data_IF_608715142445
#
_entry.id   IF_608715142445
#
_cell.length_a   1.000
_cell.length_b   1.000
_cell.length_c   1.000
_cell.angle_alpha   90.00
_cell.angle_beta   90.00
_cell.angle_gamma   90.00
#
_symmetry.space_group_name_H-M   'P 1'
#
loop_
_entity.id
_entity.type
_entity.pdbx_description
1 polymer ?
#
# COMPACT_ATOMS: atom_id res chain seq x y z
N UNK A 1 13.17 1.95 4.21
CA UNK A 1 12.72 2.77 2.97
C UNK A 1 11.27 3.27 3.43
N UNK A 2 11.22 4.82 3.11
CA UNK A 2 10.42 5.79 3.52
C UNK A 2 9.10 5.92 2.61
N UNK A 3 8.08 5.36 2.79
CA UNK A 3 6.86 5.66 1.84
C UNK A 3 5.72 6.47 2.19
N UNK A 4 4.65 7.16 1.55
CA UNK A 4 3.20 7.30 1.94
C UNK A 4 2.78 6.36 1.59
N UNK A 5 1.36 6.32 2.19
CA UNK A 5 0.22 5.74 1.89
C UNK A 5 -0.76 6.17 2.07
N UNK A 6 -2.08 6.99 1.24
CA UNK A 6 -2.62 7.32 0.75
C UNK A 6 -2.17 8.84 0.10
N UNK A 7 -3.22 9.78 -0.47
CA UNK A 7 -2.22 10.60 -1.83
C UNK A 7 -2.99 11.96 -0.74
N UNK A 8 -3.72 11.80 -0.21
CA UNK A 8 -4.23 13.06 0.57
C UNK A 8 -3.00 13.38 1.55
N UNK A 9 -2.48 13.99 1.79
CA UNK A 9 -1.46 15.10 3.36
C UNK A 9 -2.36 14.99 4.22
N UNK A 10 -3.35 15.32 4.44
CA UNK A 10 -4.39 15.06 5.80
C UNK A 10 -4.32 13.89 6.04
N UNK A 11 -4.60 13.08 5.19
CA UNK A 11 -5.07 11.79 5.86
C UNK A 11 -4.10 10.28 5.54
N UNK A 12 -3.00 10.64 4.76
CA UNK A 12 -1.78 9.45 4.53
C UNK A 12 -1.01 9.56 5.57
N UNK A 13 -0.61 8.00 5.75
CA UNK A 13 0.51 7.32 7.02
C UNK A 13 1.52 7.67 6.30
N UNK A 14 2.72 8.07 7.02
CA UNK A 14 4.09 8.06 6.90
C UNK A 14 4.44 6.18 7.15
N UNK A 15 5.07 5.16 6.25
CA UNK A 15 5.40 4.41 6.29
C UNK A 15 6.74 4.04 6.40
N UNK A 16 7.48 3.52 7.04
CA UNK A 16 9.07 3.34 6.97
C UNK A 16 9.03 1.86 6.78
N UNK A 17 9.57 0.92 6.31
CA UNK A 17 9.87 -0.40 5.51
C UNK A 17 11.53 -0.57 6.01
N UNK A 18 11.48 -1.44 6.87
CA UNK A 18 12.92 -2.19 7.33
C UNK A 18 12.24 -3.56 6.99
N UNK A 19 14.21 -3.56 5.66
CA UNK A 19 13.88 -4.74 5.39
C UNK A 19 15.96 -5.38 4.93
N UNK A 20 16.05 -6.86 4.89
CA UNK A 20 17.24 -6.76 4.38
C UNK A 20 17.77 -7.50 2.94
N UNK A 21 16.91 -6.99 2.23
CA UNK A 21 16.64 -7.60 0.81
C UNK A 21 16.16 -6.49 -0.45
N UNK A 22 17.05 -6.37 -1.15
CA UNK A 22 16.91 -5.73 -2.30
C UNK A 22 15.47 -5.43 -3.11
N UNK A 23 15.36 -6.44 -3.59
CA UNK A 23 13.59 -6.67 -4.39
C UNK A 23 12.64 -6.37 -3.07
N UNK A 24 12.59 -6.75 -2.00
CA UNK A 24 11.48 -6.21 -1.15
C UNK A 24 11.59 -4.73 -0.95
N UNK A 25 12.76 -4.13 -0.81
CA UNK A 25 12.85 -2.55 -1.19
C UNK A 25 12.37 -2.19 -2.11
N UNK A 26 12.63 -2.51 -3.40
CA UNK A 26 12.01 -2.09 -4.72
C UNK A 26 10.58 -2.55 -4.65
N UNK A 27 10.11 -3.66 -4.42
CA UNK A 27 8.38 -3.75 -3.77
C UNK A 27 7.89 -2.64 -3.52
N UNK A 28 8.00 -2.17 -2.29
CA UNK A 28 7.24 -1.26 -1.64
C UNK A 28 7.63 0.34 -2.30
N UNK A 29 8.89 0.42 -3.08
CA UNK A 29 8.98 1.79 -3.91
C UNK A 29 8.37 1.69 -5.04
N UNK A 30 7.67 0.60 -5.28
CA UNK A 30 6.62 0.69 -6.33
C UNK A 30 4.76 0.88 -6.20
N UNK A 31 5.03 0.67 -4.80
CA UNK A 31 3.67 0.07 -4.74
C UNK A 31 2.87 1.32 -3.75
N UNK A 32 3.61 1.86 -2.75
CA UNK A 32 3.87 2.89 -2.11
C UNK A 32 3.95 4.53 -2.68
N UNK A 33 3.35 5.60 -2.33
CA UNK A 33 3.61 6.48 -2.72
C UNK A 33 5.37 7.42 -2.39
N UNK A 34 6.48 7.48 -3.35
CA UNK A 34 7.56 7.86 -3.16
C UNK A 34 7.44 9.45 -2.34
N UNK A 35 7.76 9.30 -1.53
CA UNK A 35 8.57 11.48 -0.99
C UNK A 35 8.83 12.27 -1.65
N UNK A 36 9.07 13.43 -2.21
CA UNK A 36 9.82 13.88 -2.93
C UNK A 36 11.08 13.94 -1.64
N UNK A 37 12.23 14.34 -2.51
CA UNK A 37 13.64 14.76 -1.78
C UNK A 37 13.60 15.55 -0.51
N UNK A 38 12.46 16.91 -1.03
CA UNK A 38 11.69 17.76 0.16
C UNK A 38 10.85 17.10 1.16
N UNK A 39 9.91 16.25 0.97
CA UNK A 39 9.35 15.40 1.79
C UNK A 39 10.10 14.54 2.67
N UNK A 40 11.25 13.96 2.04
CA UNK A 40 12.00 12.93 2.51
C UNK A 40 13.19 13.64 3.54
N UNK A 41 13.66 15.26 3.52
CA UNK A 41 13.96 16.03 4.46
C UNK A 41 13.42 16.49 5.50
N UNK A 42 11.98 16.34 5.63
CA UNK A 42 11.26 16.60 6.47
C UNK A 42 10.52 15.64 7.00
N UNK A 43 10.79 14.51 6.91
CA UNK A 43 9.62 13.52 7.18
C UNK A 43 9.63 13.26 8.31
N UNK A 44 10.47 13.30 9.24
CA UNK A 44 10.51 13.18 10.91
C UNK A 44 10.13 11.65 11.09
N UNK A 45 9.37 11.23 12.36
CA UNK A 45 9.02 10.59 12.74
C UNK A 45 8.19 9.03 12.03
N UNK A 46 8.17 7.88 11.52
CA UNK A 46 6.96 7.32 10.57
C UNK A 46 5.74 6.85 11.58
N UNK A 47 4.54 6.79 11.14
CA UNK A 47 3.42 6.48 11.74
C UNK A 47 3.00 5.61 12.16
N UNK A 48 4.00 4.10 11.44
CA UNK A 48 3.38 3.26 11.21
C UNK A 48 5.32 2.60 10.54
N UNK A 49 5.55 1.19 11.54
CA UNK A 49 6.98 1.02 11.14
C UNK A 49 6.72 -0.76 10.39
N UNK A 50 7.31 -0.70 8.82
CA UNK A 50 7.08 -2.69 8.91
C UNK A 50 8.05 -3.00 8.30
N UNK A 51 8.39 -4.48 9.28
CA UNK A 51 9.45 -4.93 9.78
C UNK A 51 9.50 -6.18 8.93
N UNK A 52 10.42 -6.43 7.57
CA UNK A 52 10.03 -7.58 6.56
C UNK A 52 11.39 -8.41 6.81
N UNK A 53 11.27 -9.30 7.94
CA UNK A 53 12.29 -10.72 8.52
C UNK A 53 11.85 -11.66 7.83
N UNK A 54 11.90 -11.62 6.59
CA UNK A 54 11.21 -13.17 6.09
C UNK A 54 11.89 -14.18 6.02
N UNK A 55 13.44 -13.83 5.91
CA UNK A 55 14.36 -15.12 6.34
C UNK A 55 14.31 -15.59 8.06
N UNK A 56 13.83 -15.23 9.22
CA UNK A 56 13.64 -15.67 10.13
C UNK A 56 11.76 -16.40 10.58
N UNK A 57 12.73 -16.85 11.16
CA UNK A 57 10.78 -17.94 11.52
C UNK A 57 10.33 -18.10 13.01
N UNK A 58 9.48 -18.28 13.56
CA UNK A 58 8.94 -18.35 14.62
C UNK A 58 9.53 -20.26 15.05
N UNK A 59 10.38 -20.92 15.87
CA UNK A 59 10.61 -21.68 15.90
C UNK A 59 9.38 -22.40 17.27
N UNK A 60 9.14 -21.37 17.98
CA UNK A 60 8.18 -22.00 19.29
C UNK A 60 7.10 -21.18 19.07
N UNK A 61 6.11 -21.50 17.70
CA UNK A 61 5.24 -20.65 17.24
C UNK A 61 3.96 -21.13 18.30
N UNK A 62 3.94 -22.73 18.41
CA UNK A 62 3.02 -23.46 18.78
C UNK A 62 2.97 -22.65 20.78
N UNK A 63 4.07 -22.45 21.58
CA UNK A 63 3.84 -21.55 22.78
C UNK A 63 3.41 -20.40 22.32
N UNK A 64 3.53 -19.88 21.67
CA UNK A 64 3.25 -18.65 21.28
C UNK A 64 1.52 -18.27 20.81
N UNK A 65 0.73 -19.70 20.80
CA UNK A 65 -0.33 -19.23 20.07
C UNK A 65 -0.62 -19.26 18.74
N UNK A 66 0.47 -19.17 17.90
CA UNK A 66 0.69 -18.55 16.73
C UNK A 66 0.26 -20.45 16.04
N UNK A 67 -0.28 -20.08 14.60
CA UNK A 67 -0.86 -21.29 13.39
C UNK A 67 0.52 -21.55 12.88
N UNK A 68 1.48 -21.33 12.75
CA UNK A 68 2.86 -21.79 12.04
C UNK A 68 3.73 -20.69 12.39
N UNK A 69 5.28 -21.50 12.11
CA UNK A 69 6.41 -20.76 12.04
C UNK A 69 6.59 -19.31 11.31
N UNK A 70 5.39 -19.07 10.11
CA UNK A 70 5.02 -17.90 9.53
C UNK A 70 4.11 -17.38 10.42
N UNK A 71 4.51 -15.75 10.22
CA UNK A 71 3.36 -14.71 11.11
C UNK A 71 3.36 -13.17 10.47
N UNK A 72 2.65 -12.69 10.21
CA UNK A 72 2.27 -11.47 9.68
C UNK A 72 1.48 -10.64 10.86
N UNK A 73 1.70 -9.88 11.85
CA UNK A 73 1.58 -9.55 13.15
C UNK A 73 1.54 -7.95 12.89
N UNK A 74 0.21 -7.54 13.65
CA UNK A 74 0.16 -6.27 13.65
C UNK A 74 -0.05 -5.83 15.50
N UNK A 75 0.64 -4.54 15.68
CA UNK A 75 0.77 -3.73 16.92
C UNK A 75 -0.05 -2.47 16.79
N UNK A 76 -0.86 -1.97 17.31
CA UNK A 76 -1.80 -0.70 16.88
C UNK A 76 -1.15 -0.16 18.00
N UNK A 77 -0.66 -0.20 18.89
CA UNK A 77 -0.53 0.48 20.13
C UNK A 77 1.33 1.22 20.02
N UNK A 78 2.16 0.59 19.60
CA UNK A 78 3.54 0.67 19.03
C UNK A 78 3.27 0.94 17.55
N UNK A 79 2.30 0.59 16.91
CA UNK A 79 2.07 1.13 15.22
C UNK A 79 3.46 0.20 14.51
N UNK A 80 3.07 -0.70 14.59
CA UNK A 80 4.11 -2.06 14.08
C UNK A 80 3.64 -2.71 13.37
N UNK A 81 3.70 -3.46 11.96
CA UNK A 81 3.72 -4.46 11.18
C UNK A 81 5.13 -5.43 11.62
N UNK A 82 5.56 -6.43 11.88
CA UNK A 82 6.02 -7.93 11.65
C UNK A 82 6.19 -9.08 10.70
N UNK A 83 6.79 -9.38 9.82
CA UNK A 83 6.95 -10.42 8.70
C UNK A 83 7.73 -10.75 8.59
N UNK A 84 6.85 -12.49 8.96
CA UNK A 84 8.19 -13.42 9.47
C UNK A 84 8.22 -14.57 8.46
N UNK A 85 8.82 -15.71 8.20
CA UNK A 85 8.74 -16.57 7.10
C UNK A 85 7.90 -16.50 6.17
N UNK A 86 7.82 -15.93 5.34
CA UNK A 86 6.63 -15.48 4.14
C UNK A 86 8.01 -14.96 3.18
N UNK A 87 7.78 -14.78 2.26
CA UNK A 87 8.66 -14.33 0.77
C UNK A 87 7.73 -12.94 0.11
N UNK A 88 6.22 -13.10 0.49
CA UNK A 88 4.98 -12.77 -0.53
C UNK A 88 5.33 -11.10 -0.08
N UNK A 89 6.05 -10.31 -1.01
CA UNK A 89 5.68 -8.80 -1.39
C UNK A 89 4.12 -8.45 -1.16
N UNK A 90 3.31 -9.08 -0.90
CA UNK A 90 1.86 -8.83 -1.03
C UNK A 90 1.34 -8.47 1.01
N UNK A 91 2.21 -9.49 1.65
CA UNK A 91 2.22 -9.31 2.89
C UNK A 91 2.07 -8.00 3.36
N UNK A 92 3.56 -6.98 2.85
CA UNK A 92 3.73 -5.30 3.15
C UNK A 92 2.76 -4.51 2.45
N UNK A 93 1.71 -4.77 1.37
CA UNK A 93 0.98 -3.79 0.63
C UNK A 93 -0.33 -4.32 1.76
N UNK A 94 -0.51 -5.84 1.55
CA UNK A 94 -2.41 -5.94 2.70
C UNK A 94 -1.76 -5.03 3.91
N UNK A 95 -0.81 -5.29 4.45
CA UNK A 95 -0.85 -4.88 6.03
C UNK A 95 -1.16 -3.95 5.86
N UNK A 96 -0.21 -2.57 5.45
CA UNK A 96 -0.56 -1.26 5.45
C UNK A 96 -2.15 -0.83 4.41
N UNK A 97 -2.48 -1.34 3.92
CA UNK A 97 -4.05 -1.83 3.57
C UNK A 97 -5.48 -2.07 4.62
N UNK A 98 -4.53 -3.21 5.51
CA UNK A 98 -5.64 -3.26 6.53
C UNK A 98 -5.48 -2.62 7.92
N UNK A 99 -4.38 -1.56 7.88
CA UNK A 99 -3.39 -0.54 8.26
C UNK A 99 -5.23 0.62 8.47
N UNK A 100 -5.32 0.93 6.72
CA UNK A 100 -5.64 2.58 6.90
C UNK A 100 -7.43 1.84 6.76
N UNK A 101 -7.73 0.22 5.97
CA UNK A 101 -9.26 0.09 6.47
C UNK A 101 -9.36 -0.31 8.08
N UNK A 102 -8.91 0.24 8.98
CA UNK A 102 -9.14 0.48 10.64
C UNK A 102 -8.87 1.86 10.78
N UNK A 103 -7.78 2.58 10.44
CA UNK A 103 -8.35 4.03 10.83
C UNK A 103 -9.33 5.15 10.29
N UNK A 104 -9.66 4.75 8.48
CA UNK A 104 -9.89 5.59 7.52
C UNK A 104 -11.47 5.58 8.09
N UNK A 105 -12.49 4.41 8.19
CA UNK A 105 -13.43 4.12 8.58
C UNK A 105 -13.54 5.40 10.04
N UNK A 106 -12.89 5.21 10.84
CA UNK A 106 -12.80 5.89 12.25
C UNK A 106 -12.80 7.84 12.42
N UNK A 107 -12.46 8.13 11.08
CA UNK A 107 -12.60 9.50 10.53
C UNK A 107 -13.35 9.82 9.77
N UNK A 108 -14.76 8.68 9.43
CA UNK A 108 -16.13 9.35 8.71
C UNK A 108 -15.24 8.85 7.39
N UNK A 109 -14.27 8.12 6.93
CA UNK A 109 -13.71 7.83 5.02
C UNK A 109 -13.74 6.59 5.03
N UNK A 110 -14.51 6.17 4.23
CA UNK A 110 -14.28 4.91 3.20
C UNK A 110 -13.39 4.41 3.21
N UNK A 111 -12.65 3.34 3.32
CA UNK A 111 -11.35 2.35 2.71
C UNK A 111 -11.73 1.70 1.57
N UNK A 112 -11.88 1.19 0.50
CA UNK A 112 -12.13 0.43 -0.25
C UNK A 112 -11.07 -0.39 -1.08
N UNK A 113 -11.64 -1.36 -1.23
CA UNK A 113 -10.66 -2.25 -1.82
C UNK A 113 -11.40 -2.48 -3.78
N UNK A 114 -11.14 -1.78 -4.15
CA UNK A 114 -11.17 -1.42 -5.97
C UNK A 114 -9.95 -0.83 -6.44
N UNK A 115 -10.68 -0.65 -7.77
CA UNK A 115 -9.75 0.05 -8.51
C UNK A 115 -11.07 1.14 -9.32
N UNK A 116 -10.23 2.08 -9.84
CA UNK A 116 -10.64 3.26 -10.06
C UNK A 116 -9.97 3.81 -11.21
N UNK A 117 -11.18 4.79 -11.88
CA UNK A 117 -10.82 5.93 -12.88
C UNK A 117 -11.60 7.00 -13.17
N UNK A 118 -11.35 7.82 -13.74
CA UNK A 118 -11.85 9.10 -14.76
C UNK A 118 -11.75 9.56 -15.42
N UNK A 119 -12.91 10.06 -16.05
CA UNK A 119 -12.69 11.29 -17.40
C UNK A 119 -11.32 12.02 -17.62
N UNK A 120 -11.58 12.02 -18.63
CA UNK A 120 -9.97 12.84 -19.00
C UNK A 120 -10.08 14.05 -18.60
N UNK A 121 -11.28 14.83 -18.47
CA UNK A 121 -11.80 15.99 -17.88
C UNK A 121 -11.56 15.95 -15.99
N UNK A 122 -11.67 14.48 -15.66
CA UNK A 122 -11.58 14.52 -13.87
C UNK A 122 -13.16 15.00 -13.87
N UNK A 123 -14.42 15.03 -14.41
CA UNK A 123 -15.89 15.14 -13.71
C UNK A 123 -16.63 13.99 -13.59
N UNK A 124 -16.17 12.87 -14.02
CA UNK A 124 -16.64 11.36 -14.01
C UNK A 124 -15.78 10.46 -13.59
N UNK A 125 -16.53 9.87 -12.29
CA UNK A 125 -15.03 8.71 -11.88
C UNK A 125 -15.91 7.68 -11.33
N UNK A 126 -15.23 6.77 -11.93
CA UNK A 126 -15.84 5.37 -11.43
C UNK A 126 -15.20 4.13 -10.50
N UNK A 127 -16.03 3.46 -9.63
CA UNK A 127 -15.01 2.72 -8.78
C UNK A 127 -15.46 0.89 -8.94
N UNK A 128 -14.52 0.47 -8.97
CA UNK A 128 -14.81 -1.01 -9.08
C UNK A 128 -14.45 -2.10 -7.84
N UNK A 129 -15.45 -2.42 -7.38
CA UNK A 129 -15.43 -3.66 -6.48
C UNK A 129 -14.91 -4.39 -7.30
N UNK A 130 -13.63 -5.56 -6.08
CA UNK A 130 -13.99 -7.25 -6.80
C UNK A 130 -12.69 -8.24 -5.96
N UNK A 131 -12.91 -8.71 -5.73
CA UNK A 131 -11.68 -9.82 -5.39
C UNK A 131 -10.60 -10.20 -6.00
N UNK A 132 -9.47 -10.61 -5.48
CA UNK A 132 -8.12 -11.01 -6.52
C UNK A 132 -8.50 -11.45 -7.78
N UNK A 133 -8.08 -11.40 -8.83
CA UNK A 133 -8.16 -11.82 -10.17
C UNK A 133 -9.76 -11.80 -10.90
N UNK A 134 -10.24 -10.68 -10.17
CA UNK A 134 -11.99 -10.49 -10.95
C UNK A 134 -12.15 -9.36 -12.28
N UNK A 135 -11.23 -9.09 -12.17
CA UNK A 135 -11.12 -8.12 -13.62
C UNK A 135 -10.92 -6.88 -13.34
N UNK A 136 -10.64 -6.37 -12.04
CA UNK A 136 -10.77 -4.92 -11.52
C UNK A 136 -9.44 -4.38 -11.77
N UNK A 137 -8.30 -5.06 -12.38
CA UNK A 137 -7.69 -3.83 -13.09
C UNK A 137 -7.66 -3.98 -14.28
N UNK A 138 -8.13 -5.22 -15.10
CA UNK A 138 -8.33 -5.46 -16.77
C UNK A 138 -9.12 -4.41 -17.01
N UNK A 139 -10.60 -4.42 -15.85
CA UNK A 139 -11.88 -3.13 -15.95
C UNK A 139 -11.15 -1.19 -16.33
N UNK A 140 -10.28 -1.02 -15.30
CA UNK A 140 -9.51 0.25 -14.87
C UNK A 140 -8.82 0.97 -15.85
N UNK A 141 -8.37 -0.19 -16.81
CA UNK A 141 -7.33 0.44 -17.86
C UNK A 141 -7.28 0.07 -18.74
N UNK A 142 -8.75 1.60 -19.32
CA UNK A 142 -9.05 1.51 -20.56
C UNK A 142 -8.41 2.84 -21.18
N UNK A 143 -7.89 2.70 -22.80
CA UNK A 143 -7.50 3.99 -23.08
C UNK A 143 -8.37 5.28 -23.15
N UNK A 144 -9.40 5.13 -23.15
CA UNK A 144 -10.59 6.48 -22.80
C UNK A 144 -10.41 7.07 -22.23
N UNK A 145 -9.88 6.71 -20.48
CA UNK A 145 -10.44 7.31 -19.22
C UNK A 145 -8.91 7.11 -18.53
N UNK A 146 -8.70 8.61 -17.87
CA UNK A 146 -7.55 8.16 -16.84
C UNK A 146 -7.30 7.22 -15.59
N UNK A 147 -6.52 6.35 -16.10
CA UNK A 147 -6.54 5.46 -14.64
C UNK A 147 -5.84 6.15 -13.43
N UNK A 148 -6.85 6.16 -12.23
CA UNK A 148 -6.48 7.09 -11.14
C UNK A 148 -5.75 5.84 -10.03
N UNK A 149 -6.35 4.77 -10.13
CA UNK A 149 -6.05 3.33 -9.14
C UNK A 149 -5.74 2.08 -9.79
N UNK A 150 -4.77 1.44 -10.06
CA UNK A 150 -4.56 -0.01 -10.02
C UNK A 150 -4.07 -0.81 -8.77
N UNK A 151 -5.40 -1.07 -7.96
CA UNK A 151 -5.00 -2.13 -6.72
C UNK A 151 -5.23 -1.67 -5.47
N UNK A 152 -6.34 -2.08 -4.89
CA UNK A 152 -6.33 -1.67 -3.28
C UNK A 152 -5.84 -0.56 -2.73
N UNK A 153 -6.54 0.68 -3.03
CA UNK A 153 -6.46 1.56 -1.87
C UNK A 153 -7.47 2.98 -2.73
N UNK A 154 -8.63 3.05 -2.70
CA UNK A 154 -9.32 4.61 -2.49
C UNK A 154 -8.18 5.50 -1.84
N UNK A 155 -7.66 6.36 -2.75
CA UNK A 155 -7.46 7.64 -1.86
C UNK A 155 -5.26 7.13 -1.94
N UNK A 156 -4.82 6.38 -2.62
CA UNK A 156 -3.59 5.87 -2.87
C UNK A 156 -2.68 6.66 -3.65
N UNK A 157 -3.77 7.54 -5.16
CA UNK A 157 -2.60 8.32 -5.94
C UNK A 157 -3.08 9.63 -6.50
N UNK A 158 -1.76 10.67 -6.29
CA UNK A 158 -1.41 11.95 -6.97
C UNK A 158 -2.10 11.05 -9.08
N UNK A 159 -2.85 11.87 -9.99
CA UNK A 159 -2.99 11.50 -10.84
C UNK A 159 -1.65 11.59 -11.91
N UNK A 160 -0.91 10.77 -11.72
CA UNK A 160 0.02 10.42 -13.17
C UNK A 160 -0.65 10.72 -14.16
N UNK A 161 -0.88 12.13 -14.46
CA UNK A 161 -1.22 12.34 -16.45
C UNK A 161 0.31 11.68 -16.97
N UNK A 162 -0.12 10.22 -17.64
CA UNK A 162 0.22 9.35 -18.30
C UNK A 162 1.02 10.37 -19.54
N UNK A 163 2.32 10.01 -18.98
CA UNK A 163 3.39 11.05 -20.49
C UNK A 163 3.01 10.85 -21.57
N UNK A 164 2.89 11.59 -22.39
CA UNK A 164 2.49 11.82 -24.01
C UNK A 164 3.90 10.72 -24.65
N UNK A 165 2.98 9.78 -25.03
CA UNK A 165 3.74 9.02 -26.12
C UNK A 165 4.00 9.70 -27.17
N UNK A 166 5.54 10.47 -27.21
CA UNK A 166 6.21 10.78 -28.07
C UNK A 166 6.73 9.94 -28.69
N UNK A 167 5.62 9.30 -29.62
CA UNK A 167 6.32 8.38 -30.34
C UNK A 167 6.85 9.31 -31.53
N UNK A 168 8.37 8.71 -31.83
CA UNK A 168 8.89 8.84 -33.60
C UNK A 168 9.01 10.38 -33.72
#
# INVERSE_FOLDING_TARGET
MDTFCGANPATRLKVRFIMEVAWQAHFVKNMFIRPSEEELANYGEPDFVSFNAAKAKVENYKELGLNSETATVFNLKTNEQVILNTWYGGEMKKGIFSIMNYLNPLRGIASMHCSANTDKEGKSSAIFFGLSGTGKTTLSTDLSVSLSVMTSMAGMTKVYSTMKADAM
#
